data_IF_614723558177
#
_entry.id   IF_614723558177
#
_cell.length_a   1.000
_cell.length_b   1.000
_cell.length_c   1.000
_cell.angle_alpha   90.00
_cell.angle_beta   90.00
_cell.angle_gamma   90.00
#
_symmetry.space_group_name_H-M   'P 1'
#
loop_
_entity.id
_entity.type
_entity.pdbx_description
1 polymer ?
#
# COMPACT_ATOMS: atom_id res chain seq x y z
N UNK A 1 18.91 0.21 -13.58
CA UNK A 1 18.58 -1.22 -13.58
C UNK A 1 17.40 -1.41 -12.55
N UNK A 2 17.68 -0.90 -11.13
CA UNK A 2 16.67 -1.03 -9.84
C UNK A 2 15.51 -0.49 -10.05
N UNK A 3 15.89 0.67 -10.90
CA UNK A 3 14.51 1.40 -10.40
C UNK A 3 13.07 1.02 -12.44
N UNK A 4 14.18 0.45 -13.36
CA UNK A 4 13.22 -0.05 -14.14
C UNK A 4 12.81 -1.43 -13.85
N UNK A 5 13.45 -2.27 -12.84
CA UNK A 5 13.08 -3.46 -12.58
C UNK A 5 11.54 -2.98 -10.98
N UNK A 6 11.58 -1.68 -10.72
CA UNK A 6 10.73 -1.78 -9.78
C UNK A 6 9.56 -1.33 -10.51
N UNK A 7 9.50 -0.43 -11.86
CA UNK A 7 8.72 -0.01 -12.43
C UNK A 7 7.80 -1.56 -13.23
N UNK A 8 8.76 -2.02 -13.34
CA UNK A 8 7.90 -3.45 -14.23
C UNK A 8 7.35 -4.29 -13.17
N UNK A 9 7.50 -4.32 -12.42
CA UNK A 9 7.31 -5.06 -11.62
C UNK A 9 5.97 -4.31 -10.25
N UNK A 10 5.68 -3.18 -10.84
CA UNK A 10 4.64 -2.37 -10.46
C UNK A 10 3.41 -2.20 -11.94
N UNK A 11 3.87 -2.40 -13.12
CA UNK A 11 2.55 -2.14 -14.21
C UNK A 11 2.69 -4.17 -13.82
N UNK A 12 3.54 -5.21 -13.70
CA UNK A 12 2.87 -6.47 -13.58
C UNK A 12 1.90 -6.81 -12.38
N UNK A 13 2.07 -6.14 -11.42
CA UNK A 13 1.13 -6.58 -10.54
C UNK A 13 -0.27 -5.34 -11.13
N UNK A 14 0.05 -4.66 -11.49
CA UNK A 14 -1.64 -4.05 -11.50
C UNK A 14 -2.28 -4.71 -13.04
N UNK A 15 -1.64 -5.67 -14.22
CA UNK A 15 -2.05 -6.27 -14.83
C UNK A 15 -2.45 -7.70 -14.03
N UNK A 16 -1.86 -8.03 -13.30
CA UNK A 16 -2.23 -9.38 -12.17
C UNK A 16 -3.16 -8.85 -11.61
N UNK A 17 -3.87 -7.73 -11.24
CA UNK A 17 -4.76 -7.26 -10.17
C UNK A 17 -5.79 -6.89 -10.91
N UNK A 18 -5.94 -6.52 -12.28
CA UNK A 18 -7.21 -6.49 -13.41
C UNK A 18 -7.18 -7.73 -14.10
N UNK A 19 -6.31 -9.43 -14.13
CA UNK A 19 -6.30 -9.82 -14.07
C UNK A 19 -7.51 -11.13 -12.94
N UNK A 20 -7.08 -10.71 -11.88
CA UNK A 20 -7.73 -11.17 -10.31
C UNK A 20 -9.10 -10.51 -10.39
N UNK A 21 -9.72 -8.83 -10.80
CA UNK A 21 -10.61 -8.65 -10.90
C UNK A 21 -11.49 -9.31 -11.58
N UNK A 22 -11.02 -9.56 -13.30
CA UNK A 22 -11.93 -10.36 -14.35
C UNK A 22 -12.29 -11.43 -13.95
N UNK A 23 -11.19 -12.00 -12.77
CA UNK A 23 -11.62 -13.35 -12.88
C UNK A 23 -12.60 -13.21 -11.39
N UNK A 24 -12.52 -12.85 -10.85
CA UNK A 24 -13.64 -12.68 -9.49
C UNK A 24 -14.92 -12.20 -10.17
N UNK A 25 -15.34 -11.45 -11.25
CA UNK A 25 -16.36 -11.08 -11.73
C UNK A 25 -16.97 -12.45 -12.48
N UNK A 26 -16.19 -12.91 -13.19
CA UNK A 26 -16.10 -14.48 -14.37
C UNK A 26 -16.94 -16.05 -13.68
N UNK A 27 -16.24 -15.95 -12.05
CA UNK A 27 -16.07 -16.89 -11.22
C UNK A 27 -17.62 -17.42 -10.85
N UNK A 28 -18.87 -16.44 -11.11
CA UNK A 28 -19.86 -16.73 -10.26
C UNK A 28 -20.38 -18.01 -9.97
N UNK A 29 -19.83 -18.90 -10.83
CA UNK A 29 -20.54 -20.42 -11.07
C UNK A 29 -19.32 -21.87 -11.09
N UNK A 30 -18.18 -21.39 -10.57
CA UNK A 30 -17.07 -22.43 -10.69
C UNK A 30 -16.09 -22.65 -9.20
N UNK A 31 -16.71 -23.98 -8.87
CA UNK A 31 -15.38 -24.95 -8.06
C UNK A 31 -14.69 -24.76 -7.33
N UNK A 32 -14.55 -25.22 -6.05
CA UNK A 32 -13.24 -25.39 -5.61
C UNK A 32 -11.93 -25.94 -5.28
N UNK A 33 -11.73 -26.23 -6.50
CA UNK A 33 -10.59 -26.56 -6.85
C UNK A 33 -9.59 -25.22 -7.32
N UNK A 34 -10.69 -24.12 -7.75
CA UNK A 34 -9.98 -22.60 -8.55
C UNK A 34 -9.56 -21.85 -7.18
N UNK A 35 -9.95 -21.74 -6.02
CA UNK A 35 -9.71 -21.08 -5.24
C UNK A 35 -8.15 -21.02 -4.94
N UNK A 36 -7.33 -22.28 -4.30
CA UNK A 36 -5.96 -22.37 -4.18
C UNK A 36 -5.03 -21.72 -5.10
N UNK A 37 -5.27 -21.89 -6.17
CA UNK A 37 -4.52 -21.31 -7.88
C UNK A 37 -4.69 -19.77 -7.34
N UNK A 38 -5.94 -19.14 -7.55
CA UNK A 38 -6.32 -17.54 -6.81
C UNK A 38 -5.45 -17.05 -5.77
N UNK A 39 -5.34 -17.85 -4.80
CA UNK A 39 -4.96 -17.46 -3.64
C UNK A 39 -3.55 -17.19 -3.87
N UNK A 40 -2.71 -18.71 -4.57
CA UNK A 40 -1.19 -17.97 -4.84
C UNK A 40 -1.45 -16.54 -5.31
N UNK A 41 -2.26 -16.00 -6.48
CA UNK A 41 -1.72 -15.14 -7.57
C UNK A 41 -1.84 -13.87 -6.63
N UNK A 42 -2.99 -13.76 -5.58
CA UNK A 42 -2.77 -12.55 -4.78
C UNK A 42 -2.18 -12.41 -3.72
N UNK A 43 -1.17 -13.98 -3.64
CA UNK A 43 0.18 -13.66 -2.96
C UNK A 43 1.25 -13.38 -3.70
N UNK A 44 0.85 -13.42 -5.37
CA UNK A 44 2.04 -13.31 -5.96
C UNK A 44 1.73 -11.46 -5.98
N UNK A 45 0.62 -10.97 -6.01
CA UNK A 45 0.19 -9.45 -6.29
C UNK A 45 1.36 -8.77 -5.09
N UNK A 46 1.04 -9.49 -3.81
CA UNK A 46 1.66 -8.67 -2.51
C UNK A 46 3.04 -8.79 -2.95
N UNK A 47 3.61 -9.86 -3.32
CA UNK A 47 5.18 -10.26 -3.21
C UNK A 47 5.87 -8.95 -4.61
N UNK A 48 5.10 -9.22 -5.59
CA UNK A 48 5.47 -8.03 -6.58
C UNK A 48 5.15 -6.82 -5.87
N UNK A 49 4.48 -5.59 -5.27
CA UNK A 49 4.26 -4.65 -4.68
C UNK A 49 5.54 -4.77 -3.46
N UNK A 50 5.69 -5.93 -2.54
CA UNK A 50 6.55 -5.65 -1.73
C UNK A 50 8.15 -5.41 -2.40
N UNK A 51 8.25 -6.41 -3.51
CA UNK A 51 9.54 -6.57 -3.94
C UNK A 51 9.53 -4.73 -5.09
N UNK A 52 8.54 -4.28 -5.50
CA UNK A 52 8.59 -2.54 -6.10
C UNK A 52 8.99 -1.94 -5.02
N UNK A 53 8.34 -2.33 -3.70
CA UNK A 53 8.75 -0.75 -2.68
C UNK A 53 10.21 -1.15 -2.18
N UNK A 54 10.86 -2.22 -2.20
CA UNK A 54 12.07 -2.48 -1.27
C UNK A 54 13.47 -2.26 -2.46
N UNK A 55 12.93 -2.12 -3.64
CA UNK A 55 13.53 -1.31 -4.93
C UNK A 55 13.49 0.04 -4.76
N UNK A 56 12.61 0.50 -4.75
CA UNK A 56 12.18 1.59 -4.28
C UNK A 56 13.23 2.48 -3.33
N UNK A 57 13.16 1.48 -2.15
CA UNK A 57 13.90 1.96 -1.06
C UNK A 57 15.34 1.76 -1.70
N UNK A 58 15.63 0.94 -1.95
CA UNK A 58 17.31 0.74 -2.67
C UNK A 58 17.97 1.57 -3.46
N UNK A 59 16.65 2.17 -4.73
CA UNK A 59 17.20 3.57 -4.94
C UNK A 59 17.72 4.85 -4.00
N UNK A 60 17.14 4.94 -3.29
CA UNK A 60 16.87 5.98 -1.95
C UNK A 60 18.30 5.74 -1.65
N UNK A 61 19.00 4.55 -0.70
CA UNK A 61 19.94 4.12 -0.14
C UNK A 61 20.88 4.64 -1.43
N UNK A 62 20.99 3.73 -2.14
CA UNK A 62 22.12 4.38 -3.07
C UNK A 62 21.82 5.40 -3.64
N UNK A 63 21.44 6.81 -3.56
CA UNK A 63 21.71 7.75 -3.91
C UNK A 63 21.33 7.60 -5.68
N UNK A 64 20.71 7.22 -6.04
CA UNK A 64 20.48 6.70 -7.72
C UNK A 64 19.73 8.18 -8.23
N UNK A 65 20.21 9.26 -8.09
CA UNK A 65 19.97 10.65 -8.47
C UNK A 65 18.99 10.51 -10.05
N UNK A 66 19.38 9.92 -10.57
CA UNK A 66 18.84 9.08 -12.36
C UNK A 66 17.00 9.55 -12.10
N UNK A 67 16.92 8.48 -10.47
CA UNK A 67 15.05 8.51 -10.27
C UNK A 67 15.12 9.97 -9.90
N UNK A 68 13.52 10.98 -10.26
CA UNK A 68 13.30 11.82 -10.80
C UNK A 68 12.86 12.18 -8.58
N UNK A 69 12.06 11.24 -8.01
CA UNK A 69 11.92 11.21 -6.45
C UNK A 69 13.07 11.16 -5.55
N UNK A 70 14.20 10.56 -5.90
CA UNK A 70 15.25 10.43 -5.04
C UNK A 70 15.85 11.85 -5.23
N UNK A 71 16.05 11.79 -6.43
CA UNK A 71 17.14 13.44 -7.14
C UNK A 71 16.35 14.66 -6.17
N UNK A 72 14.82 14.62 -5.87
CA UNK A 72 13.97 15.84 -5.08
C UNK A 72 13.86 15.73 -3.79
N UNK A 73 14.10 14.40 -3.66
CA UNK A 73 13.98 14.13 -2.10
C UNK A 73 15.13 13.54 -1.11
N UNK A 74 16.33 13.02 -1.30
CA UNK A 74 17.62 12.61 -1.08
C UNK A 74 18.67 13.46 -1.32
N UNK A 75 20.07 13.48 -0.61
CA UNK A 75 21.25 13.54 -1.02
C UNK A 75 22.30 12.72 -0.46
N UNK A 76 23.43 12.67 -0.84
CA UNK A 76 24.31 12.01 -0.98
C UNK A 76 24.80 11.95 0.15
N UNK A 77 25.32 12.71 1.35
CA UNK A 77 25.30 13.10 2.46
C UNK A 77 24.34 12.57 3.58
N UNK A 78 23.02 12.31 3.20
CA UNK A 78 22.22 11.78 4.10
C UNK A 78 22.46 11.29 5.29
N UNK A 79 22.17 10.83 6.03
CA UNK A 79 22.37 9.52 7.06
C UNK A 79 21.16 8.46 6.70
N UNK A 80 21.32 7.16 6.53
CA UNK A 80 20.41 6.55 5.64
C UNK A 80 19.58 5.81 6.38
N UNK A 81 19.15 6.07 7.73
CA UNK A 81 17.59 6.15 8.33
C UNK A 81 16.82 7.36 7.34
N UNK A 82 17.07 8.86 7.45
CA UNK A 82 16.42 9.52 6.52
C UNK A 82 16.54 9.19 5.12
N UNK A 83 17.51 8.71 3.80
CA UNK A 83 17.37 7.73 3.06
C UNK A 83 16.18 7.10 2.32
N UNK A 84 15.78 6.04 3.63
CA UNK A 84 14.82 4.96 3.56
C UNK A 84 13.66 5.95 4.09
N UNK A 85 13.58 6.59 4.89
CA UNK A 85 12.68 7.16 5.15
C UNK A 85 11.76 8.10 4.09
N UNK A 86 13.31 8.55 3.12
CA UNK A 86 12.53 9.57 1.88
C UNK A 86 11.54 8.42 1.05
N UNK A 87 11.78 7.69 0.95
CA UNK A 87 11.15 6.74 0.05
C UNK A 87 9.55 6.70 0.35
N UNK A 88 9.25 7.05 1.50
CA UNK A 88 7.39 7.37 2.01
C UNK A 88 7.45 9.17 2.54
N UNK A 89 8.16 9.75 2.69
CA UNK A 89 8.39 11.41 2.39
C UNK A 89 7.90 12.19 1.51
N UNK A 90 7.59 11.50 0.24
CA UNK A 90 7.33 12.31 -0.61
C UNK A 90 5.57 11.30 -1.10
N UNK A 91 5.07 12.72 -1.89
CA UNK A 91 3.84 11.95 -2.58
C UNK A 91 3.32 10.48 -3.41
N UNK A 92 4.53 10.62 -4.77
CA UNK A 92 5.03 9.41 -5.31
C UNK A 92 4.74 8.21 -4.34
N UNK A 93 6.05 8.07 -3.76
CA UNK A 93 6.56 7.03 -2.91
C UNK A 93 5.09 6.92 -1.88
N UNK A 94 4.78 7.41 -0.96
CA UNK A 94 3.37 7.43 -0.16
C UNK A 94 2.56 6.81 -0.79
N UNK A 95 2.13 6.78 -1.92
CA UNK A 95 1.35 6.48 -2.97
C UNK A 95 1.37 4.32 -3.15
N UNK A 96 2.82 4.52 -3.38
CA UNK A 96 3.22 3.12 -3.87
C UNK A 96 3.42 2.33 -2.14
N UNK A 97 3.63 2.79 -0.97
CA UNK A 97 3.35 2.01 0.36
C UNK A 97 1.76 1.61 0.71
N UNK A 98 1.36 2.80 -0.05
CA UNK A 98 -0.61 2.62 0.32
C UNK A 98 -1.17 1.54 -1.05
N UNK A 99 -0.45 1.39 -1.84
CA UNK A 99 -0.68 0.30 -2.71
C UNK A 99 -0.52 -0.99 -2.09
N UNK A 100 0.98 -0.70 -1.55
CA UNK A 100 1.82 -2.23 -0.87
C UNK A 100 0.64 -2.80 0.32
N UNK A 101 0.21 -1.25 1.55
CA UNK A 101 -0.67 -1.82 2.45
C UNK A 101 -2.06 -2.37 2.38
N UNK A 102 -2.93 -1.48 1.12
CA UNK A 102 -4.13 -2.46 0.46
C UNK A 102 -3.68 -4.03 0.41
N UNK A 103 -2.69 -4.16 -0.25
CA UNK A 103 -2.10 -5.77 -0.61
C UNK A 103 -2.20 -6.54 0.66
N UNK A 104 -1.65 -5.52 1.37
CA UNK A 104 -0.96 -6.53 2.86
C UNK A 104 -2.33 -7.21 3.48
N UNK A 105 -3.50 -6.26 3.78
CA UNK A 105 -4.79 -6.10 4.41
C UNK A 105 -5.60 -7.35 3.46
N UNK A 106 -5.39 -7.58 2.08
CA UNK A 106 -6.43 -8.07 1.25
C UNK A 106 -5.64 -9.79 1.78
N UNK A 107 -3.82 -9.84 1.66
CA UNK A 107 -4.05 -11.10 1.86
C UNK A 107 -4.25 -11.30 3.51
N UNK A 108 -3.80 -10.68 4.26
CA UNK A 108 -4.33 -10.87 5.88
C UNK A 108 -5.59 -11.32 5.77
N UNK A 109 -6.85 -10.66 4.88
CA UNK A 109 -8.19 -11.59 5.11
C UNK A 109 -8.26 -12.40 4.16
N UNK A 110 -7.64 -12.64 2.92
CA UNK A 110 -7.64 -14.38 2.59
C UNK A 110 -7.34 -15.23 3.53
N UNK A 111 -6.50 -15.11 3.76
CA UNK A 111 -5.64 -16.29 5.25
C UNK A 111 -6.37 -16.19 5.86
N UNK A 112 -7.15 -15.27 6.64
CA UNK A 112 -8.16 -15.86 7.82
C UNK A 112 -10.05 -15.90 6.74
N UNK A 113 -10.22 -16.15 5.97
CA UNK A 113 -11.08 -16.10 5.43
C UNK A 113 -11.91 -18.00 5.09
N UNK A 114 -11.27 -18.56 5.27
CA UNK A 114 -11.72 -20.08 5.72
C UNK A 114 -13.32 -20.19 6.14
N UNK A 115 -13.40 -19.78 6.92
CA UNK A 115 -14.98 -20.13 7.58
C UNK A 115 -16.00 -19.27 7.19
N UNK A 116 -15.65 -18.33 6.15
CA UNK A 116 -16.62 -16.98 5.84
C UNK A 116 -17.06 -17.86 4.31
N UNK A 117 -18.45 -17.31 4.26
CA UNK A 117 -19.13 -17.93 3.01
C UNK A 117 -18.76 -17.32 1.96
N UNK A 118 -18.10 -18.11 0.87
CA UNK A 118 -17.28 -18.33 -0.84
C UNK A 118 -17.78 -16.89 -1.52
N UNK A 119 -18.85 -16.68 -1.38
CA UNK A 119 -19.95 -15.57 -2.31
C UNK A 119 -19.41 -13.88 -1.36
N UNK A 120 -19.22 -13.79 -0.10
CA UNK A 120 -19.35 -12.60 0.83
C UNK A 120 -17.69 -12.91 0.72
N UNK A 121 -16.64 -13.54 0.90
CA UNK A 121 -15.36 -13.63 0.49
C UNK A 121 -14.91 -13.02 -1.08
N UNK A 122 -15.09 -13.79 -1.93
CA UNK A 122 -15.21 -13.29 -3.37
C UNK A 122 -15.61 -11.53 -3.52
N UNK A 123 -16.73 -11.05 -2.98
CA UNK A 123 -17.04 -9.97 -3.28
C UNK A 123 -16.21 -9.30 -2.49
N UNK A 124 -15.71 -9.47 -1.09
CA UNK A 124 -14.79 -8.74 -0.05
C UNK A 124 -13.87 -8.40 -1.50
N UNK A 125 -12.84 -9.59 -1.66
CA UNK A 125 -11.61 -9.55 -2.71
C UNK A 125 -11.67 -8.67 -3.79
N UNK A 126 -13.04 -8.75 -4.50
CA UNK A 126 -13.40 -7.97 -5.41
C UNK A 126 -13.31 -6.22 -5.69
N UNK A 127 -14.04 -5.75 -4.22
CA UNK A 127 -13.88 -4.79 -4.03
C UNK A 127 -12.40 -3.99 -3.37
N UNK A 128 -11.84 -5.01 -2.69
CA UNK A 128 -10.35 -5.08 -2.51
C UNK A 128 -9.72 -4.56 -3.50
N UNK A 129 -10.01 -5.68 -4.25
CA UNK A 129 -8.89 -5.67 -5.78
C UNK A 129 -9.25 -4.31 -6.74
N UNK A 130 -10.37 -3.91 -6.62
CA UNK A 130 -11.33 -3.03 -7.53
C UNK A 130 -10.52 -1.42 -6.79
N UNK A 131 -10.31 -1.64 -5.24
CA UNK A 131 -9.65 -0.13 -4.32
C UNK A 131 -8.20 -0.31 -5.16
N UNK A 132 -7.37 -1.44 -4.95
CA UNK A 132 -6.01 -1.37 -5.42
C UNK A 132 -5.99 -0.83 -6.77
N UNK A 133 -6.87 -1.33 -7.94
CA UNK A 133 -6.36 -1.25 -8.92
C UNK A 133 -6.49 0.36 -9.60
N UNK A 134 -7.92 1.20 -8.73
CA UNK A 134 -7.68 2.52 -8.75
C UNK A 134 -6.72 3.55 -8.35
N UNK A 135 -5.75 3.27 -6.97
CA UNK A 135 -4.47 3.44 -6.66
C UNK A 135 -3.65 3.36 -7.54
N UNK A 136 -3.35 1.85 -8.02
CA UNK A 136 -2.38 1.32 -9.18
C UNK A 136 -2.25 1.93 -10.75
N UNK A 137 -3.69 2.08 -11.27
CA UNK A 137 -3.59 2.97 -12.22
C UNK A 137 -3.38 4.54 -11.81
N UNK A 138 -3.76 5.61 -10.78
CA UNK A 138 -3.23 6.43 -10.33
C UNK A 138 -1.91 6.50 -9.79
N UNK A 139 -1.39 5.58 -9.46
CA UNK A 139 0.20 5.58 -9.36
C UNK A 139 0.95 5.75 -10.62
N UNK A 140 0.65 4.86 -11.87
CA UNK A 140 1.51 4.51 -12.90
C UNK A 140 0.61 5.76 -14.06
N UNK A 141 -0.02 6.26 -14.18
CA UNK A 141 0.01 7.62 -14.86
C UNK A 141 0.06 8.68 -14.51
N UNK A 142 -0.08 9.31 -12.82
CA UNK A 142 0.11 10.58 -12.62
C UNK A 142 1.04 10.73 -11.61
N UNK A 143 1.47 9.67 -10.76
CA UNK A 143 2.29 9.35 -9.29
C UNK A 143 3.44 8.78 -9.88
N UNK A 144 3.81 8.22 -10.24
CA UNK A 144 5.14 7.39 -10.79
C UNK A 144 6.57 7.50 -10.30
N UNK A 145 6.92 6.35 -8.84
CA UNK A 145 7.46 6.72 -7.98
C UNK A 145 8.94 6.26 -8.85
N UNK A 146 9.24 5.88 -10.29
CA UNK A 146 10.74 5.53 -10.81
C UNK A 146 10.62 6.37 -11.91
N UNK A 147 9.79 7.54 -12.03
CA UNK A 147 9.83 8.51 -13.29
C UNK A 147 11.49 8.57 -13.26
N UNK A 148 11.81 8.56 -14.65
CA UNK A 148 13.62 8.99 -14.71
C UNK A 148 13.67 10.14 -14.87
N UNK A 149 14.76 10.79 -14.64
CA UNK A 149 15.34 12.29 -15.35
C UNK A 149 16.43 11.95 -16.50
N UNK A 150 15.92 12.48 -17.82
CA UNK A 150 16.78 12.73 -18.85
C UNK A 150 18.35 13.30 -18.54
N UNK A 151 18.34 13.95 -18.21
CA UNK A 151 19.45 14.61 -17.00
C UNK A 151 19.94 14.93 -15.90
N UNK A 152 20.56 13.47 -15.21
CA UNK A 152 20.23 13.51 -13.47
C UNK A 152 21.60 14.35 -13.26
N UNK A 153 20.95 14.99 -12.05
CA UNK A 153 22.19 15.90 -11.20
C UNK A 153 22.80 14.74 -10.71
N UNK A 154 24.52 15.96 -10.24
CA UNK A 154 25.44 15.42 -9.62
C UNK A 154 24.76 15.33 -8.20
N UNK A 155 23.77 15.76 -7.36
CA UNK A 155 23.21 15.49 -6.54
C UNK A 155 22.02 15.96 -6.12
N UNK A 156 21.13 15.15 -4.87
CA UNK A 156 19.92 15.35 -4.70
C UNK A 156 19.52 16.46 -3.84
N UNK A 157 18.85 17.23 -4.07
CA UNK A 157 18.06 18.68 -3.49
C UNK A 157 17.77 18.36 -2.13
N UNK A 158 17.85 17.41 -1.45
CA UNK A 158 17.56 16.88 -0.18
C UNK A 158 16.19 16.51 0.12
N UNK A 159 15.83 16.43 1.25
CA UNK A 159 14.51 16.37 1.92
C UNK A 159 14.02 17.15 3.03
N UNK A 160 13.36 18.08 3.13
CA UNK A 160 12.82 19.27 3.51
C UNK A 160 13.46 18.77 5.14
N UNK A 161 14.18 19.82 6.12
CA UNK A 161 14.41 19.76 7.38
C UNK A 161 13.57 19.39 8.25
N UNK A 162 12.49 19.48 8.25
CA UNK A 162 11.20 19.71 9.34
C UNK A 162 10.74 18.01 9.50
N UNK A 163 11.45 17.49 7.80
CA UNK A 163 11.02 16.39 7.52
C UNK A 163 12.12 15.34 8.55
N UNK A 164 13.32 15.16 8.68
CA UNK A 164 14.36 15.02 9.47
C UNK A 164 14.32 14.86 10.82
N UNK A 165 12.93 13.92 11.12
CA UNK A 165 12.92 13.87 12.63
C UNK A 165 12.48 12.38 12.07
N UNK A 166 12.67 11.56 13.86
CA UNK A 166 12.80 10.23 13.58
C UNK A 166 11.57 10.05 14.36
N UNK A 167 10.66 10.58 14.56
CA UNK A 167 9.16 10.67 14.86
C UNK A 167 8.23 10.41 13.23
N UNK A 168 8.95 11.35 12.78
CA UNK A 168 8.36 11.73 11.03
C UNK A 168 8.88 10.74 10.21
N UNK A 169 10.08 9.38 10.51
CA UNK A 169 10.41 8.26 9.85
C UNK A 169 9.46 7.12 10.11
N UNK A 170 8.64 7.03 11.80
CA UNK A 170 7.63 6.13 12.01
C UNK A 170 6.10 6.15 11.83
N UNK A 171 5.64 7.93 12.16
CA UNK A 171 4.75 8.13 11.88
C UNK A 171 3.94 7.98 10.73
N UNK A 172 4.18 8.14 9.64
CA UNK A 172 3.36 7.99 8.32
C UNK A 172 3.33 6.81 7.94
N UNK A 173 4.08 5.40 8.41
CA UNK A 173 3.92 4.14 7.93
C UNK A 173 2.63 3.62 8.81
N UNK A 174 2.77 4.06 10.16
CA UNK A 174 1.73 3.44 10.93
C UNK A 174 0.41 4.33 10.90
N UNK A 175 0.49 5.70 10.58
CA UNK A 175 -1.09 6.31 10.05
C UNK A 175 -1.41 5.52 9.13
N UNK A 176 -0.55 5.02 8.10
CA UNK A 176 -1.29 4.29 6.64
C UNK A 176 -1.50 3.08 7.03
N UNK A 177 -0.92 2.46 7.63
CA UNK A 177 -1.23 0.76 8.56
C UNK A 177 -3.20 0.98 9.12
N UNK A 178 -3.05 2.45 9.99
CA UNK A 178 -4.44 2.59 10.15
C UNK A 178 -5.26 2.63 9.39
N UNK A 179 -4.67 3.82 8.47
CA UNK A 179 -6.00 4.11 7.69
C UNK A 179 -6.28 3.63 6.37
N UNK A 180 -5.18 2.51 6.02
CA UNK A 180 -6.33 1.98 4.75
C UNK A 180 -6.64 0.66 5.33
N UNK A 181 -5.72 0.06 6.71
CA UNK A 181 -6.46 -0.90 6.65
C UNK A 181 -8.42 -0.83 7.17
N UNK A 182 -8.72 0.27 7.09
CA UNK A 182 -10.13 0.63 7.42
C UNK A 182 -10.84 0.29 5.84
N UNK A 183 -9.63 -0.30 4.68
CA UNK A 183 -10.75 -0.65 3.53
C UNK A 183 -10.76 -1.67 3.26
N UNK A 184 -11.21 -2.79 4.51
CA UNK A 184 -11.29 -4.09 4.69
C UNK A 184 -12.70 -4.44 5.29
N UNK A 185 -12.93 -3.43 6.59
CA UNK A 185 -14.23 -3.16 6.55
C UNK A 185 -15.31 -2.59 5.90
N UNK A 186 -14.72 -1.76 4.98
CA UNK A 186 -15.76 -1.27 3.59
C UNK A 186 -15.76 -1.89 2.89
N UNK A 187 -14.72 -3.10 2.91
CA UNK A 187 -14.99 -4.23 1.50
C UNK A 187 -16.16 -4.98 1.62
N UNK A 188 -16.02 -5.11 3.15
CA UNK A 188 -16.96 -6.08 4.04
C UNK A 188 -18.14 -5.74 3.70
N UNK A 189 -18.54 -4.26 4.71
CA UNK A 189 -20.18 -3.70 3.95
C UNK A 189 -20.53 -4.29 2.94
N UNK A 190 -19.47 -3.44 1.80
CA UNK A 190 -19.98 -3.66 0.42
C UNK A 190 -19.96 -5.38 0.05
N UNK A 191 -19.54 -5.54 -0.04
CA UNK A 191 -19.25 -7.02 -0.47
C UNK A 191 -20.41 -7.96 0.43
N UNK A 192 -21.06 -7.81 1.69
CA UNK A 192 -21.97 -7.99 2.23
C UNK A 192 -23.32 -7.73 1.77
N UNK A 193 -23.26 -6.57 0.98
CA UNK A 193 -24.48 -6.04 0.53
C UNK A 193 -24.72 -6.48 -0.69
N UNK A 194 -23.58 -6.77 -1.75
CA UNK A 194 -23.80 -7.47 -2.92
C UNK A 194 -24.20 -9.02 -2.55
N UNK A 195 -24.02 -9.79 -1.27
CA UNK A 195 -23.97 -10.99 -1.53
C UNK A 195 -25.60 -11.74 -0.89
N UNK A 196 -26.63 -10.63 -0.42
CA UNK A 196 -27.85 -10.65 -0.33
C UNK A 196 -28.26 -11.90 0.59
N UNK A 197 -27.01 -12.22 1.52
CA UNK A 197 -26.97 -13.15 2.91
C UNK A 197 -27.32 -12.42 3.61
N UNK A 198 -28.68 -12.62 4.27
CA UNK A 198 -28.71 -11.90 5.60
C UNK A 198 -28.45 -12.89 7.06
N UNK A 199 -28.12 -14.08 6.72
CA UNK A 199 -27.47 -15.25 7.72
C UNK A 199 -26.25 -14.40 8.30
N UNK A 200 -25.59 -13.93 7.69
CA UNK A 200 -24.14 -13.76 7.69
C UNK A 200 -24.33 -12.79 9.09
N UNK A 201 -23.66 -13.17 9.88
CA UNK A 201 -22.89 -12.40 11.18
C UNK A 201 -22.03 -11.27 10.93
N UNK A 202 -22.90 -10.35 10.19
CA UNK A 202 -21.64 -9.33 9.23
C UNK A 202 -20.84 -8.26 10.65
N UNK A 203 -21.67 -7.85 11.74
CA UNK A 203 -21.45 -7.14 12.85
C UNK A 203 -19.47 -7.71 13.57
N UNK A 204 -19.99 -9.17 13.60
CA UNK A 204 -18.83 -9.66 14.58
C UNK A 204 -17.38 -9.21 13.45
N UNK A 205 -17.72 -9.45 12.56
CA UNK A 205 -16.52 -9.85 11.59
C UNK A 205 -16.10 -8.09 10.99
N UNK A 206 -16.92 -7.24 11.03
CA UNK A 206 -16.74 -5.77 10.47
C UNK A 206 -15.76 -5.37 12.22
N UNK A 207 -15.99 -5.76 13.13
CA UNK A 207 -15.83 -4.88 15.00
C UNK A 207 -14.34 -5.75 14.47
N UNK A 208 -14.14 -6.98 14.30
CA UNK A 208 -12.82 -7.56 14.36
C UNK A 208 -11.59 -6.96 13.56
N UNK A 209 -11.89 -6.59 12.26
CA UNK A 209 -11.09 -5.81 11.01
C UNK A 209 -10.72 -4.67 11.27
N UNK A 210 -12.49 -3.65 12.13
CA UNK A 210 -11.81 -2.43 12.28
C UNK A 210 -11.02 -2.08 13.45
N UNK A 211 -10.61 -3.32 14.72
CA UNK A 211 -9.82 -3.02 15.77
C UNK A 211 -8.48 -3.27 15.58
N UNK A 212 -8.07 -3.64 14.35
CA UNK A 212 -6.47 -3.41 13.92
C UNK A 212 -5.95 -2.40 13.64
N UNK A 213 -7.35 -1.82 12.21
CA UNK A 213 -6.70 -0.47 12.23
C UNK A 213 -6.82 0.89 12.57
N UNK A 214 -7.72 0.63 14.08
CA UNK A 214 -8.35 1.64 14.96
C UNK A 214 -6.75 1.89 16.07
N UNK A 215 -5.95 0.76 16.09
CA UNK A 215 -4.82 0.87 17.19
C UNK A 215 -3.56 1.66 16.28
N UNK A 216 -3.59 1.22 15.17
CA UNK A 216 -2.67 1.73 13.83
C UNK A 216 -2.63 3.26 14.38
N UNK A 217 -3.96 2.92 13.72
CA UNK A 217 -4.50 4.68 13.59
C UNK A 217 -4.12 5.73 14.85
N UNK A 218 -4.91 5.13 15.60
CA UNK A 218 -4.55 6.31 17.41
C UNK A 218 -2.93 5.96 17.47
N UNK A 219 -2.36 4.96 17.22
CA UNK A 219 -0.82 5.31 17.33
C UNK A 219 -0.32 6.00 16.78
N UNK A 220 -0.26 6.32 15.57
CA UNK A 220 0.03 6.90 14.23
C UNK A 220 -0.31 8.67 14.53
N UNK A 221 -1.68 8.53 14.60
CA UNK A 221 -2.21 10.22 15.48
C UNK A 221 -1.40 10.45 16.57
N UNK A 222 -1.07 10.25 17.33
CA UNK A 222 -0.18 10.17 18.55
C UNK A 222 1.14 10.14 18.35
N UNK A 223 1.85 9.94 17.97
CA UNK A 223 3.30 10.09 16.81
C UNK A 223 3.19 11.15 16.43
N UNK A 224 2.38 11.38 14.82
CA UNK A 224 2.41 12.70 14.65
C UNK A 224 1.84 14.05 15.47
N UNK A 225 1.03 13.98 16.50
CA UNK A 225 0.66 15.15 17.67
C UNK A 225 2.42 15.01 18.19
N UNK A 226 3.08 14.12 18.71
CA UNK A 226 4.36 14.63 19.35
C UNK A 226 4.88 14.93 18.45
N UNK A 227 5.23 15.00 17.15
CA UNK A 227 6.35 15.27 15.94
C UNK A 227 5.57 16.98 15.83
N UNK A 228 4.41 17.10 15.24
CA UNK A 228 4.34 18.66 15.38
C UNK A 228 3.72 19.15 16.45
N UNK A 229 4.27 18.61 17.92
CA UNK A 229 4.50 19.06 19.09
C UNK A 229 6.30 20.39 19.05
N UNK A 230 6.57 18.98 18.61
CA UNK A 230 8.39 19.32 18.82
C UNK A 230 8.57 20.32 17.63
N UNK A 231 8.32 19.82 16.51
CA UNK A 231 9.05 20.82 15.44
C UNK A 231 8.36 21.68 15.14
N UNK A 232 6.97 21.93 15.17
CA UNK A 232 6.12 23.14 14.84
C UNK A 232 6.13 24.26 16.16
N UNK A 233 6.18 23.43 17.04
CA UNK A 233 6.04 24.63 18.54
C UNK A 233 4.79 24.27 18.86
N UNK A 234 3.64 23.52 18.15
CA UNK A 234 2.34 23.86 18.53
C UNK A 234 1.15 21.78 18.15
N UNK A 235 1.16 21.37 19.11
CA UNK A 235 0.20 20.00 18.77
C UNK A 235 -0.68 20.32 18.00
N UNK A 236 -1.16 19.48 16.77
CA UNK A 236 -1.95 19.06 16.42
C UNK A 236 -3.30 18.39 16.72
#
# INVERSE_FOLDING_TARGET
MVSELGHFLLISAFCLNLGLIANSISTRSILAGYTKFFNRLESLLFTLLSISFLLLIVSFINSDFSVKLVANNSHALKPILYKIAGAWGNHEGSMLLWVLILSVYLFLFQASSSDYPKALVRNVILIQLSTTALFLFYLLILSNPFERLEFPPLNGQDLNPILQDVLLVAHPPILYLGYLGLSIPFSIAVGFLLTNDHKINIVSLIRFWSLVPFVFLTLGILLGSIWAYYELGWGG
#
